data_IF_729454297227
#
_entry.id   IF_729454297227
#
_cell.length_a   1.000
_cell.length_b   1.000
_cell.length_c   1.000
_cell.angle_alpha   90.00
_cell.angle_beta   90.00
_cell.angle_gamma   90.00
#
_symmetry.space_group_name_H-M   'P 1'
#
loop_
_entity.id
_entity.type
_entity.pdbx_description
1 polymer ?
#
# COMPACT_ATOMS: atom_id res chain seq x y z
N UNK A 1 34.62 -17.58 1.17
CA UNK A 1 34.39 -17.25 2.31
C UNK A 1 32.64 -16.01 1.78
N UNK A 2 31.51 -16.32 2.23
CA UNK A 2 30.44 -16.38 1.56
C UNK A 2 30.61 -14.85 2.54
N UNK A 3 30.26 -13.51 2.24
CA UNK A 3 30.88 -12.35 2.35
C UNK A 3 29.28 -12.23 3.74
N UNK A 4 29.69 -12.42 4.56
CA UNK A 4 28.24 -11.74 5.75
C UNK A 4 27.99 -10.10 5.37
N UNK A 5 28.51 -9.05 4.95
CA UNK A 5 28.31 -8.29 3.83
C UNK A 5 27.04 -8.52 3.19
N UNK A 6 27.06 -9.49 2.36
CA UNK A 6 25.90 -10.07 1.21
C UNK A 6 24.83 -10.35 2.04
N UNK A 7 24.90 -11.56 3.31
CA UNK A 7 23.80 -11.72 3.79
C UNK A 7 23.43 -10.16 4.11
N UNK A 8 24.05 -9.37 4.99
CA UNK A 8 23.67 -8.44 5.54
C UNK A 8 22.55 -7.47 4.86
N UNK A 9 22.98 -7.16 3.28
CA UNK A 9 23.00 -6.83 2.06
C UNK A 9 21.70 -7.41 2.04
N UNK A 10 21.20 -8.37 2.15
CA UNK A 10 19.87 -9.27 1.40
C UNK A 10 18.74 -9.28 2.25
N UNK A 11 19.82 -9.46 3.92
CA UNK A 11 18.42 -8.80 4.90
C UNK A 11 18.06 -7.81 5.34
N UNK A 12 18.98 -6.66 5.13
CA UNK A 12 18.29 -5.12 4.86
C UNK A 12 17.26 -4.68 3.70
N UNK A 13 17.26 -4.97 2.28
CA UNK A 13 16.86 -5.03 1.23
C UNK A 13 15.16 -5.91 1.33
N UNK A 14 15.38 -6.83 1.77
CA UNK A 14 14.21 -7.68 1.81
C UNK A 14 13.53 -7.39 2.96
N UNK A 15 13.72 -6.77 4.12
CA UNK A 15 13.12 -6.57 5.30
C UNK A 15 12.94 -4.49 5.07
N UNK A 16 13.22 -3.92 4.61
CA UNK A 16 12.84 -2.31 3.73
C UNK A 16 11.44 -2.80 3.02
N UNK A 17 11.71 -3.82 1.79
CA UNK A 17 10.58 -4.00 0.65
C UNK A 17 9.61 -4.22 1.72
N UNK A 18 9.62 -5.68 2.84
CA UNK A 18 8.62 -5.77 3.64
C UNK A 18 7.83 -4.54 4.24
N UNK A 19 8.34 -3.91 5.11
CA UNK A 19 8.12 -2.94 5.67
C UNK A 19 7.12 -2.48 4.48
N UNK A 20 8.08 -1.73 3.84
CA UNK A 20 7.25 -0.96 2.28
C UNK A 20 6.00 -1.57 2.11
N UNK A 21 5.99 -2.90 1.69
CA UNK A 21 4.59 -3.16 1.03
C UNK A 21 3.73 -3.80 2.17
N UNK A 22 4.16 -3.63 2.96
CA UNK A 22 3.04 -3.72 4.56
C UNK A 22 2.20 -5.28 4.54
N UNK A 23 2.43 -6.38 3.74
CA UNK A 23 1.00 -7.47 3.65
C UNK A 23 0.96 -8.10 4.96
N UNK A 24 1.37 -7.71 6.28
CA UNK A 24 0.82 -7.80 7.62
C UNK A 24 -0.45 -7.09 7.50
N UNK A 25 -0.38 -5.97 7.33
CA UNK A 25 -1.51 -4.95 7.85
C UNK A 25 -2.75 -4.69 6.78
N UNK A 26 -2.14 -5.66 5.25
CA UNK A 26 -3.40 -5.91 3.99
C UNK A 26 -3.96 -6.90 4.65
N UNK A 27 -3.44 -7.85 5.30
CA UNK A 27 -3.93 -9.32 4.81
C UNK A 27 -5.66 -9.11 5.83
N UNK A 28 -5.74 -8.40 6.91
CA UNK A 28 -7.22 -8.35 7.26
C UNK A 28 -8.23 -7.78 6.15
N UNK A 29 -7.32 -6.71 5.74
CA UNK A 29 -8.58 -5.88 4.83
C UNK A 29 -8.71 -6.78 3.33
N UNK A 30 -7.78 -7.13 2.45
CA UNK A 30 -8.20 -8.72 1.85
C UNK A 30 -8.89 -9.86 2.25
N UNK A 31 -8.71 -10.14 3.37
CA UNK A 31 -9.91 -11.06 4.11
C UNK A 31 -11.13 -10.93 4.03
N UNK A 32 -11.17 -9.60 4.84
CA UNK A 32 -12.59 -8.32 4.72
C UNK A 32 -13.08 -8.06 3.08
N UNK A 33 -12.49 -7.98 2.36
CA UNK A 33 -12.94 -7.33 0.91
C UNK A 33 -13.27 -9.07 0.24
N UNK A 34 -12.70 -9.96 0.30
CA UNK A 34 -13.02 -11.77 -0.07
C UNK A 34 -13.65 -12.13 0.25
N UNK A 35 -14.38 -11.77 1.66
CA UNK A 35 -15.14 -13.20 2.33
C UNK A 35 -16.22 -13.82 1.81
N UNK A 36 -16.92 -12.93 0.92
CA UNK A 36 -17.96 -13.30 0.26
C UNK A 36 -17.96 -13.94 -1.13
N UNK A 37 -16.57 -14.09 -1.55
CA UNK A 37 -16.17 -14.73 -2.67
C UNK A 37 -15.85 -16.29 -2.91
N UNK A 38 -16.50 -17.18 -4.36
CA UNK A 38 -16.10 -18.38 -4.23
C UNK A 38 -14.75 -18.72 -4.09
N UNK A 39 -13.87 -19.51 -3.57
CA UNK A 39 -12.41 -20.00 -3.63
C UNK A 39 -11.64 -19.49 -4.65
N UNK A 40 -12.48 -19.86 -6.11
CA UNK A 40 -11.52 -19.60 -7.51
C UNK A 40 -11.21 -18.78 -7.37
N UNK A 41 -12.80 -17.40 -7.44
CA UNK A 41 -12.55 -16.49 -7.76
C UNK A 41 -11.76 -15.41 -6.82
N UNK A 42 -11.80 -15.90 -5.47
CA UNK A 42 -10.36 -15.16 -4.36
C UNK A 42 -9.37 -15.07 -4.87
N UNK A 43 -8.38 -16.29 -5.33
CA UNK A 43 -7.40 -16.92 -6.08
C UNK A 43 -6.61 -15.68 -7.58
N UNK A 44 -7.73 -15.96 -7.94
CA UNK A 44 -7.76 -15.08 -9.22
C UNK A 44 -7.98 -13.89 -8.60
N UNK A 45 -8.79 -13.07 -8.32
CA UNK A 45 -8.28 -11.72 -7.31
C UNK A 45 -6.43 -11.49 -6.75
N UNK A 46 -6.02 -12.58 -6.19
CA UNK A 46 -4.81 -12.18 -5.35
C UNK A 46 -3.87 -12.49 -6.54
N UNK A 47 -4.09 -12.88 -7.52
CA UNK A 47 -3.05 -13.10 -8.92
C UNK A 47 -2.79 -11.98 -9.22
N UNK A 48 -4.06 -11.97 -9.68
CA UNK A 48 -4.31 -10.03 -10.88
C UNK A 48 -3.74 -8.97 -9.80
N UNK A 49 -4.04 -8.98 -8.75
CA UNK A 49 -3.66 -7.90 -7.47
C UNK A 49 -2.33 -7.92 -7.42
N UNK A 50 -1.87 -9.30 -7.30
CA UNK A 50 0.27 -9.60 -6.95
C UNK A 50 0.82 -8.95 -8.60
N UNK A 51 -0.05 -9.33 -9.28
CA UNK A 51 0.43 -9.35 -10.73
C UNK A 51 0.81 -7.78 -11.36
N UNK A 52 -0.41 -6.86 -10.78
CA UNK A 52 -0.82 -5.31 -11.22
C UNK A 52 0.30 -4.79 -9.94
N UNK A 53 0.74 -4.88 -9.13
CA UNK A 53 1.75 -4.33 -7.79
C UNK A 53 2.80 -4.58 -8.65
N UNK A 54 3.15 -5.93 -9.28
CA UNK A 54 4.54 -6.13 -9.18
C UNK A 54 4.82 -5.70 -10.99
N UNK A 55 3.75 -5.20 -11.89
CA UNK A 55 3.94 -4.54 -13.03
C UNK A 55 3.91 -2.86 -12.81
N UNK A 56 3.30 -2.62 -12.07
CA UNK A 56 3.54 -0.89 -11.76
C UNK A 56 4.70 -0.72 -10.70
N UNK A 57 5.22 -1.54 -9.89
CA UNK A 57 6.49 -1.48 -9.19
C UNK A 57 7.66 -1.56 -10.50
N UNK A 58 7.60 -2.38 -11.34
CA UNK A 58 8.62 -2.13 -11.93
C UNK A 58 8.52 -0.88 -12.82
N UNK A 59 7.27 -0.76 -13.74
CA UNK A 59 6.92 0.58 -13.73
C UNK A 59 7.79 1.81 -13.59
N UNK A 60 7.58 1.95 -12.12
CA UNK A 60 7.27 3.17 -11.53
C UNK A 60 9.12 3.36 -11.31
N UNK A 61 9.73 1.90 -10.97
CA UNK A 61 11.48 1.35 -10.65
C UNK A 61 11.88 2.49 -11.55
N UNK A 62 11.70 1.86 -13.16
CA UNK A 62 12.11 2.38 -14.18
C UNK A 62 12.26 3.96 -14.43
N UNK A 63 10.42 4.34 -14.13
CA UNK A 63 10.38 5.90 -14.34
C UNK A 63 11.02 6.85 -13.65
N UNK A 64 10.97 6.69 -12.42
CA UNK A 64 11.05 7.45 -11.82
C UNK A 64 12.17 7.98 -11.91
N UNK A 65 13.52 7.20 -11.91
CA UNK A 65 15.14 8.35 -12.31
C UNK A 65 14.66 9.38 -13.23
N UNK A 66 13.68 8.83 -14.19
CA UNK A 66 13.29 9.96 -15.24
C UNK A 66 12.63 10.83 -14.92
N UNK A 67 11.61 10.80 -14.05
CA UNK A 67 10.73 11.87 -13.57
C UNK A 67 11.80 12.63 -12.54
N UNK A 68 12.61 12.05 -11.65
CA UNK A 68 13.34 13.02 -10.94
C UNK A 68 14.42 13.76 -11.19
N UNK A 69 14.95 13.34 -12.66
CA UNK A 69 15.99 14.14 -13.44
C UNK A 69 14.95 15.34 -13.91
N UNK A 70 13.66 15.19 -14.59
CA UNK A 70 13.06 16.45 -15.03
C UNK A 70 12.84 17.53 -14.28
N UNK A 71 13.21 16.82 -12.79
CA UNK A 71 12.34 18.19 -12.10
C UNK A 71 13.74 18.76 -11.11
N UNK A 72 14.93 18.14 -11.35
CA UNK A 72 16.20 17.97 -10.74
C UNK A 72 16.21 17.96 -9.34
N UNK A 73 14.99 17.03 -9.23
CA UNK A 73 14.81 16.29 -7.76
C UNK A 73 15.31 14.87 -7.50
N UNK A 74 16.01 14.82 -6.28
CA UNK A 74 16.24 13.64 -5.95
C UNK A 74 15.37 12.34 -4.86
N UNK A 75 15.82 11.38 -5.33
CA UNK A 75 14.77 10.38 -4.64
C UNK A 75 14.39 10.56 -2.84
N UNK A 76 15.68 11.50 -1.51
CA UNK A 76 15.42 11.75 -0.90
C UNK A 76 13.60 12.98 -0.62
N UNK A 77 14.20 13.45 -1.73
CA UNK A 77 13.40 14.99 -1.88
C UNK A 77 12.05 13.97 -1.71
N UNK A 78 11.47 12.89 -2.97
CA UNK A 78 10.62 12.36 -2.48
C UNK A 78 10.15 11.68 -1.49
N UNK A 79 10.93 11.15 -0.66
CA UNK A 79 10.64 10.47 0.44
C UNK A 79 10.31 11.14 1.63
N UNK A 80 10.64 12.83 1.84
CA UNK A 80 9.75 13.44 2.67
C UNK A 80 8.71 13.90 2.57
N UNK A 81 9.04 14.20 0.96
CA UNK A 81 7.34 14.73 0.44
C UNK A 81 6.06 13.37 0.75
N UNK A 82 6.72 12.29 0.18
CA UNK A 82 5.91 11.01 0.42
C UNK A 82 5.46 10.85 2.29
N UNK A 83 6.48 11.23 2.98
CA UNK A 83 6.14 11.18 4.32
C UNK A 83 5.54 11.73 4.92
N UNK A 84 5.35 13.41 4.48
CA UNK A 84 4.22 14.24 4.73
C UNK A 84 2.88 14.11 4.63
N UNK A 85 3.08 13.64 3.17
CA UNK A 85 1.92 13.26 2.86
C UNK A 85 1.24 11.82 3.46
N UNK A 86 1.72 10.89 3.73
CA UNK A 86 1.23 9.65 4.62
C UNK A 86 1.02 10.23 6.07
N UNK A 87 1.95 11.52 6.83
CA UNK A 87 1.45 11.88 7.67
C UNK A 87 0.08 12.35 7.65
N UNK A 88 -0.45 13.59 6.97
CA UNK A 88 -1.59 14.23 6.30
C UNK A 88 -3.03 13.12 6.48
N UNK A 89 -1.89 12.24 5.70
CA UNK A 89 -3.82 11.24 5.87
C UNK A 89 -3.87 10.64 6.92
N UNK A 90 -2.77 9.88 7.43
CA UNK A 90 -3.15 9.52 9.15
C UNK A 90 -3.60 10.41 10.06
N UNK A 91 -3.81 11.54 10.05
CA UNK A 91 -4.02 12.73 10.81
C UNK A 91 -5.36 12.89 10.35
N UNK A 92 -5.75 12.60 8.94
CA UNK A 92 -7.20 13.41 8.27
C UNK A 92 -8.06 11.68 8.71
N UNK A 93 -7.31 10.48 8.70
CA UNK A 93 -7.97 9.27 9.01
C UNK A 93 -8.41 9.28 9.86
N UNK A 94 -7.56 9.99 11.16
CA UNK A 94 -7.81 9.82 12.69
C UNK A 94 -8.66 10.72 13.28
N UNK A 95 -9.10 11.97 12.25
CA UNK A 95 -9.99 13.23 12.55
C UNK A 95 -11.21 12.89 11.89
N UNK A 96 -11.75 12.30 10.88
CA UNK A 96 -12.89 11.49 10.34
C UNK A 96 -12.99 10.73 11.23
N UNK A 97 -12.60 9.56 11.72
CA UNK A 97 -12.96 8.45 12.64
C UNK A 97 -13.63 8.96 14.14
N UNK A 98 -13.09 10.27 14.22
CA UNK A 98 -13.85 10.88 15.55
C UNK A 98 -15.45 11.48 15.56
N UNK A 99 -15.75 12.05 14.15
CA UNK A 99 -16.57 12.62 13.60
C UNK A 99 -17.62 11.49 12.93
N UNK A 100 -18.48 11.21 13.49
CA UNK A 100 -19.14 9.82 13.20
C UNK A 100 -19.70 10.17 11.53
N UNK A 101 -19.54 9.33 10.42
CA UNK A 101 -20.94 9.01 9.59
C UNK A 101 -21.85 8.59 10.49
N UNK A 102 -22.82 9.72 10.21
CA UNK A 102 -23.75 9.47 9.97
C UNK A 102 -24.55 8.27 9.29
N UNK A 103 -24.26 7.30 9.58
CA UNK A 103 -24.65 6.35 8.73
C UNK A 103 -25.95 5.79 9.14
N UNK A 104 -26.95 6.55 9.90
CA UNK A 104 -28.03 6.78 10.51
C UNK A 104 -29.58 7.54 9.84
N UNK A 105 -28.96 7.76 8.32
CA UNK A 105 -29.71 8.19 7.29
C UNK A 105 -30.49 7.34 6.51
N UNK A 106 -29.88 6.33 6.07
CA UNK A 106 -29.99 5.24 5.45
C UNK A 106 -30.90 4.10 6.17
N UNK A 107 -31.48 4.06 7.54
CA UNK A 107 -32.81 3.37 8.06
C UNK A 107 -34.01 3.98 8.04
N UNK A 108 -34.19 4.92 7.15
CA UNK A 108 -35.63 5.95 7.51
C UNK A 108 -36.23 5.85 5.99
N UNK A 109 -35.55 4.96 5.35
CA UNK A 109 -36.50 5.03 3.59
C UNK A 109 -37.05 3.88 2.97
N UNK A 110 -37.49 2.94 4.48
CA UNK A 110 -38.53 1.76 4.15
C UNK A 110 -39.50 1.78 5.25
N UNK A 111 -40.06 2.65 5.32
CA UNK A 111 -41.42 2.23 5.81
C UNK A 111 -42.65 1.03 5.30
N UNK A 112 -42.82 0.06 6.12
CA UNK A 112 -43.70 -1.17 5.32
C UNK A 112 -43.26 -2.39 4.72
#
# INVERSE_FOLDING_TARGET
MMDYDFLHALLRSSMALFIILDPVGLLPVVMAVTVNQEPAERQRVLYLSALVAFGLTLLLTFTAKAVFSLYGMQIADFQIAGGVVLFLVALQTIHDRHMGEDVQQAAGIVPI
#
